data_IF_232847805433
#
_entry.id   IF_232847805433
#
_cell.length_a   1.000
_cell.length_b   1.000
_cell.length_c   1.000
_cell.angle_alpha   90.00
_cell.angle_beta   90.00
_cell.angle_gamma   90.00
#
_symmetry.space_group_name_H-M   'P 1'
#
loop_
_entity.id
_entity.type
_entity.pdbx_description
1 polymer ?
#
# COMPACT_ATOMS: atom_id res chain seq x y z
N UNK A 1 -8.60 -4.89 16.58
CA UNK A 1 -8.75 -5.08 15.23
C UNK A 1 -7.76 -3.32 14.72
N UNK A 2 -6.79 -3.89 14.13
CA UNK A 2 -6.52 -2.41 13.33
C UNK A 2 -6.18 -2.39 11.73
N UNK A 3 -6.82 -1.20 11.13
CA UNK A 3 -6.28 -1.05 9.74
C UNK A 3 -5.37 0.17 9.62
N UNK A 4 -4.62 0.05 8.41
CA UNK A 4 -3.79 0.33 8.01
C UNK A 4 -3.59 1.23 6.51
N UNK A 5 -2.92 1.88 6.76
CA UNK A 5 -2.63 3.02 4.98
C UNK A 5 -1.19 3.19 5.25
N UNK A 6 -0.27 2.48 4.21
CA UNK A 6 0.74 2.77 4.31
C UNK A 6 1.46 3.45 3.04
N UNK A 7 1.89 4.73 2.53
CA UNK A 7 2.22 5.05 1.67
C UNK A 7 3.72 5.48 1.61
N UNK A 8 4.04 5.62 0.21
CA UNK A 8 4.86 6.22 -0.38
C UNK A 8 4.82 7.19 -1.06
N UNK A 9 4.85 8.45 -0.99
CA UNK A 9 3.54 9.76 -1.75
C UNK A 9 4.55 10.60 -2.03
N UNK A 10 6.02 11.21 -2.88
CA UNK A 10 6.56 12.74 -2.85
C UNK A 10 5.56 12.91 -3.32
N UNK A 11 4.43 13.23 -4.21
CA UNK A 11 3.83 14.39 -4.65
C UNK A 11 3.05 14.33 -3.94
N UNK A 12 1.90 13.68 -3.24
CA UNK A 12 0.84 13.29 -2.62
C UNK A 12 -0.71 12.55 -3.31
N UNK A 13 0.39 12.10 -4.73
CA UNK A 13 -0.87 11.67 -5.69
C UNK A 13 -1.27 10.12 -4.85
N UNK A 14 -0.29 9.45 -4.74
CA UNK A 14 -0.82 7.97 -4.00
C UNK A 14 -1.67 8.05 -2.58
N UNK A 15 -1.22 9.61 -1.55
CA UNK A 15 -1.91 9.23 -0.73
C UNK A 15 -3.23 9.97 -1.08
N UNK A 16 -3.56 10.23 -2.04
CA UNK A 16 -5.23 11.29 -2.14
C UNK A 16 -5.79 9.65 -3.12
N UNK A 17 -4.90 9.11 -3.99
CA UNK A 17 -5.38 7.66 -4.26
C UNK A 17 -5.82 6.74 -3.16
N UNK A 18 -5.16 6.71 -1.86
CA UNK A 18 -5.56 5.73 -1.47
C UNK A 18 -6.14 6.10 -0.07
N UNK A 19 -6.19 7.08 0.34
CA UNK A 19 -7.26 7.72 0.90
C UNK A 19 -8.58 7.97 0.14
N UNK A 20 -8.61 8.16 -1.03
CA UNK A 20 -10.32 7.41 -1.54
C UNK A 20 -10.65 6.09 -1.31
N UNK A 21 -9.48 5.32 -1.61
CA UNK A 21 -10.10 3.96 -1.46
C UNK A 21 -10.37 3.69 -0.18
N UNK A 22 -10.04 4.00 1.06
CA UNK A 22 -9.76 4.13 2.66
C UNK A 22 -11.53 4.79 3.01
N UNK A 23 -11.59 5.95 2.42
CA UNK A 23 -13.28 6.24 2.51
C UNK A 23 -14.09 5.63 1.99
N UNK A 24 -13.89 4.73 0.27
CA UNK A 24 -15.17 3.68 -0.13
C UNK A 24 -14.95 2.73 0.67
N UNK A 25 -14.20 2.33 1.98
CA UNK A 25 -14.67 1.22 2.46
C UNK A 25 -15.05 1.99 3.91
N UNK A 26 -14.97 2.23 4.48
CA UNK A 26 -15.36 3.43 5.69
C UNK A 26 -17.24 3.52 5.17
N UNK A 27 -17.03 4.02 4.14
CA UNK A 27 -18.81 4.05 3.63
C UNK A 27 -19.29 2.72 3.45
N UNK A 28 -19.17 1.61 3.20
CA UNK A 28 -19.74 0.45 3.04
C UNK A 28 -19.48 -0.11 4.54
N UNK A 29 -18.34 -0.40 5.37
CA UNK A 29 -17.95 -1.35 6.47
C UNK A 29 -18.86 -0.52 7.52
N UNK A 30 -19.47 1.11 7.64
CA UNK A 30 -19.58 1.79 8.46
C UNK A 30 -18.48 1.87 9.44
N UNK A 31 -19.12 3.20 10.42
CA UNK A 31 -18.36 4.01 11.16
C UNK A 31 -17.27 3.34 12.40
N UNK A 32 -17.48 2.08 12.67
CA UNK A 32 -16.65 1.29 13.27
C UNK A 32 -15.25 0.86 13.51
N UNK A 33 -15.05 1.70 11.58
CA UNK A 33 -13.32 1.03 11.24
C UNK A 33 -12.06 2.33 11.05
N UNK A 34 -11.28 2.69 11.73
CA UNK A 34 -10.29 3.00 11.72
C UNK A 34 -9.13 2.75 10.91
N UNK A 35 -8.40 3.57 10.43
CA UNK A 35 -7.03 3.21 9.59
C UNK A 35 -6.04 4.28 10.16
N UNK A 36 -5.26 3.87 10.69
CA UNK A 36 -3.88 4.34 11.04
C UNK A 36 -2.90 4.40 10.02
N UNK A 37 -2.84 5.97 9.95
CA UNK A 37 -1.88 6.05 8.09
C UNK A 37 -0.29 6.34 8.64
N UNK A 38 0.50 5.22 7.88
CA UNK A 38 1.68 5.32 8.02
C UNK A 38 2.93 5.87 6.70
N UNK A 39 2.99 6.84 6.95
CA UNK A 39 3.60 7.71 5.69
C UNK A 39 5.39 6.89 5.57
N UNK A 40 5.56 6.17 4.90
CA UNK A 40 7.21 5.91 4.83
C UNK A 40 7.92 6.45 3.31
N UNK A 41 7.32 7.79 3.01
CA UNK A 41 7.93 8.64 2.05
C UNK A 41 9.48 9.13 2.35
N UNK A 42 9.43 9.24 3.59
CA UNK A 42 11.02 9.81 4.24
C UNK A 42 11.26 8.20 4.88
N UNK A 43 12.96 8.71 5.14
CA UNK A 43 13.42 7.54 5.57
C UNK A 43 13.47 7.40 7.12
N UNK A 44 13.00 8.60 7.53
CA UNK A 44 12.77 8.46 8.93
C UNK A 44 11.11 7.92 9.03
N UNK A 45 10.30 7.90 8.54
CA UNK A 45 9.05 6.85 8.47
C UNK A 45 9.25 5.41 8.20
N UNK A 46 10.64 4.87 8.00
CA UNK A 46 10.87 3.41 7.39
C UNK A 46 11.90 3.42 8.44
N UNK A 47 12.04 3.56 9.77
CA UNK A 47 12.85 3.42 10.53
C UNK A 47 12.30 2.05 11.28
N UNK A 48 11.38 1.82 11.38
CA UNK A 48 10.87 0.39 11.63
C UNK A 48 10.21 -0.55 10.84
N UNK A 49 10.27 -1.63 11.07
CA UNK A 49 9.52 -2.81 10.37
C UNK A 49 8.05 -2.80 10.62
N UNK A 50 7.60 -3.12 9.61
CA UNK A 50 5.96 -2.96 10.14
C UNK A 50 5.44 -4.39 10.28
N UNK A 51 4.97 -5.05 11.13
CA UNK A 51 4.49 -6.43 11.14
C UNK A 51 2.82 -6.10 11.73
N UNK A 52 1.99 -6.85 11.03
CA UNK A 52 0.54 -6.94 10.41
C UNK A 52 -0.01 -8.11 10.88
N UNK A 53 -1.26 -8.45 11.51
CA UNK A 53 -1.74 -9.54 11.87
C UNK A 53 -2.84 -10.07 10.61
N UNK A 54 -3.72 -11.16 10.85
CA UNK A 54 -4.68 -11.83 9.91
C UNK A 54 -5.84 -10.67 10.14
N UNK A 55 -6.01 -10.29 11.57
CA UNK A 55 -7.03 -9.49 11.66
C UNK A 55 -7.09 -7.91 10.73
N UNK A 56 -6.24 -7.70 10.14
CA UNK A 56 -5.78 -6.21 9.82
C UNK A 56 -5.85 -6.21 8.57
N UNK A 57 -6.32 -5.19 8.06
CA UNK A 57 -6.47 -4.32 6.60
C UNK A 57 -5.42 -3.55 6.41
N UNK A 58 -4.72 -4.04 5.33
CA UNK A 58 -4.03 -2.89 4.94
C UNK A 58 -3.80 -2.16 3.60
N UNK A 59 -3.88 -0.79 3.47
CA UNK A 59 -3.99 -0.25 2.26
C UNK A 59 -2.62 -0.49 2.03
N UNK A 60 -1.34 -0.06 1.16
CA UNK A 60 -0.25 -0.25 0.47
C UNK A 60 -0.32 1.07 -0.98
N UNK A 61 0.09 1.91 -0.98
CA UNK A 61 -0.21 2.81 -2.20
C UNK A 61 1.46 3.08 -2.29
N UNK A 62 1.89 3.13 -3.81
CA UNK A 62 3.36 4.24 -3.53
C UNK A 62 3.16 3.94 -5.48
N UNK A 63 3.78 4.92 -5.53
CA UNK A 63 3.79 5.50 -7.42
C UNK A 63 4.73 4.50 -8.37
N UNK A 64 4.46 4.37 -9.42
CA UNK A 64 5.05 3.82 -10.53
C UNK A 64 6.55 4.58 -11.16
N UNK A 65 8.03 4.05 -11.09
CA UNK A 65 9.11 4.59 -11.52
C UNK A 65 9.33 4.05 -12.68
N UNK A 66 9.11 4.50 -13.74
CA UNK A 66 9.74 3.86 -15.11
C UNK A 66 9.24 2.38 -15.23
N UNK A 67 7.56 2.65 -15.13
CA UNK A 67 6.99 1.28 -15.34
C UNK A 67 7.37 0.44 -13.81
N UNK A 68 8.32 0.39 -12.75
CA UNK A 68 8.64 -0.36 -11.62
C UNK A 68 8.24 0.32 -10.60
N UNK A 69 7.61 -0.18 -9.77
CA UNK A 69 7.98 0.11 -8.09
C UNK A 69 9.20 0.61 -7.92
N UNK A 70 9.44 1.71 -6.46
CA UNK A 70 10.41 2.33 -6.15
C UNK A 70 11.77 1.92 -6.02
N UNK A 71 12.84 1.27 -6.25
CA UNK A 71 13.89 0.74 -5.97
C UNK A 71 14.39 1.07 -4.68
N UNK A 72 14.16 2.12 -3.96
CA UNK A 72 14.60 2.37 -3.03
C UNK A 72 13.87 1.83 -1.82
N UNK A 73 12.41 1.59 -2.09
CA UNK A 73 11.79 0.98 -1.24
C UNK A 73 12.05 -0.68 -0.94
N UNK A 74 12.23 -1.08 -2.25
CA UNK A 74 12.14 -2.57 -1.72
C UNK A 74 12.80 -3.38 -0.85
N UNK A 75 13.97 -2.57 -0.78
CA UNK A 75 14.63 -3.48 0.97
C UNK A 75 13.65 -3.16 2.06
N UNK A 76 13.51 -2.02 2.07
CA UNK A 76 12.17 -2.06 3.46
C UNK A 76 10.98 -2.89 3.27
N UNK A 77 10.63 -3.09 1.94
CA UNK A 77 9.16 -3.32 1.54
C UNK A 77 9.64 -5.07 2.03
N UNK A 78 10.70 -5.62 1.62
CA UNK A 78 10.80 -6.78 2.32
C UNK A 78 11.08 -7.41 3.63
N UNK A 79 11.07 -6.58 4.59
CA UNK A 79 11.32 -6.67 5.67
C UNK A 79 9.92 -6.59 6.42
N UNK A 80 8.30 -6.31 5.87
CA UNK A 80 7.48 -5.95 6.27
C UNK A 80 6.82 -7.70 6.16
N UNK A 81 5.94 -7.92 7.81
CA UNK A 81 5.53 -9.08 8.16
C UNK A 81 3.95 -9.58 7.94
N UNK A 82 3.19 -9.82 7.00
CA UNK A 82 1.89 -9.74 6.19
C UNK A 82 1.18 -10.45 7.55
N UNK A 83 1.47 -11.79 7.85
CA UNK A 83 1.10 -12.68 8.98
C UNK A 83 -0.41 -12.90 8.56
N UNK A 84 -0.76 -13.24 7.25
CA UNK A 84 -2.53 -13.09 6.95
C UNK A 84 -3.08 -12.05 6.45
N UNK A 85 -2.40 -10.86 6.78
CA UNK A 85 -3.35 -9.75 6.57
C UNK A 85 -3.73 -9.42 5.37
N UNK A 86 -4.88 -9.39 5.29
CA UNK A 86 -5.65 -8.41 3.54
C UNK A 86 -4.93 -7.42 3.08
N UNK A 87 -4.90 -7.37 2.13
CA UNK A 87 -4.22 -6.16 1.28
C UNK A 87 -4.76 -5.66 0.21
N UNK A 88 -4.74 -4.29 0.39
CA UNK A 88 -5.18 -3.72 -1.13
C UNK A 88 -3.81 -3.32 -1.76
N UNK A 89 -3.47 -3.27 -2.72
CA UNK A 89 -2.77 -2.82 -3.65
C UNK A 89 -2.87 -2.12 -4.73
N UNK A 90 -1.95 -0.45 -4.06
CA UNK A 90 -2.50 0.34 -4.79
C UNK A 90 -1.26 1.26 -5.68
N UNK A 91 -1.10 1.18 -6.71
CA UNK A 91 0.05 1.86 -7.87
C UNK A 91 -0.80 3.64 -8.37
N UNK A 92 0.06 4.26 -8.32
CA UNK A 92 -0.21 5.64 -9.16
C UNK A 92 0.14 5.99 -9.75
N UNK A 93 0.11 6.36 -11.01
CA UNK A 93 1.21 6.27 -12.53
C UNK A 93 0.44 7.72 -13.59
N UNK A 94 1.64 8.36 -14.30
CA UNK A 94 1.35 9.32 -15.50
C UNK A 94 0.71 9.15 -16.34
N UNK A 95 1.61 9.80 -17.24
CA UNK A 95 1.17 9.20 -18.68
C UNK A 95 1.43 7.92 -19.31
N UNK A 96 2.28 7.82 -18.40
CA UNK A 96 2.55 5.92 -19.56
C UNK A 96 1.89 4.68 -18.14
N UNK A 97 2.29 3.60 -19.08
CA UNK A 97 1.66 2.54 -18.55
C UNK A 97 2.03 2.06 -17.09
N UNK A 98 1.48 1.34 -15.91
CA UNK A 98 1.81 1.00 -14.73
C UNK A 98 3.07 -0.29 -15.37
N UNK A 99 2.77 -0.56 -16.58
CA UNK A 99 3.71 -1.87 -16.40
C UNK A 99 3.16 -2.70 -15.50
N UNK A 100 4.54 -4.13 -15.01
CA UNK A 100 3.98 -4.21 -14.30
C UNK A 100 4.34 -4.21 -12.71
N UNK A 101 4.24 -2.90 -12.66
CA UNK A 101 4.26 -2.70 -11.00
C UNK A 101 3.03 -3.06 -10.27
N UNK A 102 2.08 -2.91 -10.67
CA UNK A 102 0.97 -3.65 -9.98
C UNK A 102 0.98 -5.25 -9.30
N UNK A 103 1.20 -5.99 -10.78
CA UNK A 103 1.72 -7.29 -10.20
C UNK A 103 3.09 -7.22 -9.30
N UNK A 104 3.80 -6.73 -9.74
CA UNK A 104 5.42 -6.34 -9.02
C UNK A 104 5.15 -6.44 -7.25
N UNK A 105 3.84 -5.14 -7.20
CA UNK A 105 3.33 -5.21 -5.38
C UNK A 105 2.64 -5.95 -5.10
N UNK A 106 1.83 -7.16 -6.16
CA UNK A 106 0.64 -8.15 -5.67
C UNK A 106 1.95 -8.92 -5.41
N UNK A 107 2.71 -9.27 -6.09
CA UNK A 107 3.64 -10.94 -5.48
C UNK A 107 4.34 -10.49 -4.62
N UNK A 108 4.93 -9.32 -4.31
CA UNK A 108 5.91 -8.98 -3.10
C UNK A 108 4.58 -9.45 -1.76
N UNK A 109 3.51 -8.09 -1.77
CA UNK A 109 2.85 -8.20 -0.42
C UNK A 109 2.69 -10.15 0.16
N UNK A 110 2.19 -10.71 -1.52
CA UNK A 110 1.97 -12.34 -1.23
C UNK A 110 3.46 -13.10 -0.25
N UNK A 111 4.23 -12.34 -1.24
CA UNK A 111 5.65 -13.40 -0.23
C UNK A 111 5.94 -12.72 0.99
N UNK A 112 5.63 -11.62 1.47
CA UNK A 112 5.29 -11.22 3.10
C UNK A 112 4.33 -11.56 3.94
N UNK A 113 3.42 -12.24 3.62
CA UNK A 113 2.64 -12.45 3.89
C UNK A 113 1.37 -12.59 4.31
N UNK A 114 0.92 -11.54 3.05
CA UNK A 114 -0.13 -11.00 3.12
C UNK A 114 -0.96 -12.32 2.55
N UNK A 115 -2.46 -11.32 2.36
CA UNK A 115 -3.47 -11.97 1.11
C UNK A 115 -4.22 -10.99 0.71
N UNK A 116 -4.06 -10.79 -0.90
CA UNK A 116 -4.12 -9.46 -1.42
C UNK A 116 -5.81 -9.73 -1.88
N UNK A 117 -6.21 -8.77 -1.36
CA UNK A 117 -7.69 -8.65 -1.70
C UNK A 117 -8.54 -7.90 -2.78
N UNK A 118 -7.55 -7.13 -3.12
CA UNK A 118 -8.04 -6.15 -4.04
C UNK A 118 -6.62 -5.39 -4.81
N UNK A 119 -6.67 -4.40 -5.96
CA UNK A 119 -5.42 -4.32 -6.72
C UNK A 119 -6.33 -3.22 -7.48
N UNK A 120 -5.84 -1.89 -7.71
CA UNK A 120 -5.77 -0.61 -8.42
C UNK A 120 -4.97 -0.04 -9.10
N UNK A 121 -4.88 0.05 -10.12
CA UNK A 121 -3.81 1.26 -10.54
C UNK A 121 -4.44 2.31 -11.05
N UNK A 122 -4.14 3.56 -10.54
CA UNK A 122 -4.72 4.91 -10.15
C UNK A 122 -3.78 5.80 -11.56
N UNK A 123 -4.23 6.82 -12.10
CA UNK A 123 -4.01 7.89 -12.72
C UNK A 123 -3.69 9.05 -11.82
N UNK A 124 -2.42 9.55 -11.40
CA UNK A 124 -1.60 10.18 -10.44
C UNK A 124 -1.92 11.41 -11.16
#
# INVERSE_FOLDING_TARGET
MSHHIVTFSPTGNTDRASGAIMSGIRAVAGKGIDFIWVDITLPSGRRRALTFTKEDIVILGMPVYAGRLPNLLLPYLNTIEGNGAKCICVVTYGNRHYDDALIELCDLVEERGFITIAAAAVVG
#
